data_IF_764068152493
#
_entry.id   IF_764068152493
#
_cell.length_a   1.000
_cell.length_b   1.000
_cell.length_c   1.000
_cell.angle_alpha   90.00
_cell.angle_beta   90.00
_cell.angle_gamma   90.00
#
_symmetry.space_group_name_H-M   'P 1'
#
loop_
_entity.id
_entity.type
_entity.pdbx_description
1 polymer ?
#
# COMPACT_ATOMS: atom_id res chain seq x y z
N UNK A 1 -5.25 2.55 -18.52
CA UNK A 1 -5.99 3.37 -17.45
C UNK A 1 -5.56 3.40 -16.00
N UNK A 2 -5.63 4.33 -15.18
CA UNK A 2 -4.82 4.31 -14.04
C UNK A 2 -4.94 2.86 -12.89
N UNK A 3 -6.39 2.60 -12.79
CA UNK A 3 -6.41 1.26 -11.99
C UNK A 3 -5.79 0.48 -13.14
N UNK A 4 -6.04 -0.04 -14.30
CA UNK A 4 -5.48 -1.06 -14.99
C UNK A 4 -4.10 -1.13 -14.45
N UNK A 5 -3.51 0.14 -14.92
CA UNK A 5 -1.67 0.34 -14.66
C UNK A 5 -1.46 -0.30 -12.98
N UNK A 6 -2.08 0.62 -11.73
CA UNK A 6 -2.22 -0.26 -10.99
C UNK A 6 -2.10 -1.40 -10.28
N UNK A 7 -3.68 -1.92 -11.21
CA UNK A 7 -3.62 -3.37 -11.29
C UNK A 7 -2.58 -4.49 -11.27
N UNK A 8 -1.64 -4.03 -13.12
CA UNK A 8 -0.34 -5.23 -13.29
C UNK A 8 0.77 -4.59 -12.07
N UNK A 9 1.17 -3.35 -11.36
CA UNK A 9 1.86 -3.45 -10.59
C UNK A 9 1.84 -4.04 -9.34
N UNK A 10 0.34 -4.40 -8.93
CA UNK A 10 0.33 -5.72 -7.70
C UNK A 10 0.31 -6.88 -8.11
N UNK A 11 0.10 -7.00 -9.72
CA UNK A 11 0.54 -8.40 -10.06
C UNK A 11 1.95 -8.90 -9.94
N UNK A 12 2.41 -7.68 -10.68
CA UNK A 12 4.12 -7.80 -10.33
C UNK A 12 4.87 -8.12 -8.90
N UNK A 13 4.25 -7.22 -7.78
CA UNK A 13 4.56 -7.49 -6.70
C UNK A 13 3.68 -8.69 -5.82
N UNK A 14 2.62 -9.12 -6.40
CA UNK A 14 2.25 -10.86 -5.74
C UNK A 14 3.71 -11.58 -5.85
N UNK A 15 3.99 -11.31 -7.75
CA UNK A 15 5.03 -12.91 -7.74
C UNK A 15 6.34 -12.24 -7.19
N UNK A 16 6.74 -11.09 -6.94
CA UNK A 16 8.19 -11.07 -6.32
C UNK A 16 8.02 -11.40 -4.46
N UNK A 17 6.93 -11.14 -4.29
CA UNK A 17 6.23 -11.21 -2.98
C UNK A 17 6.73 -12.94 -2.11
N UNK A 18 5.83 -13.81 -3.18
CA UNK A 18 5.89 -15.43 -3.16
C UNK A 18 6.92 -15.99 -3.73
N UNK A 19 8.20 -15.37 -4.16
CA UNK A 19 9.26 -15.96 -4.60
C UNK A 19 10.54 -15.51 -3.65
N UNK A 20 10.07 -14.97 -2.20
CA UNK A 20 10.87 -15.03 -1.27
C UNK A 20 10.14 -15.60 0.09
N UNK A 21 10.91 -16.32 0.89
CA UNK A 21 10.80 -16.71 1.97
C UNK A 21 10.46 -15.08 2.78
N UNK A 22 8.88 -15.32 3.43
CA UNK A 22 8.29 -14.72 4.27
C UNK A 22 8.72 -13.11 3.47
N UNK A 23 8.35 -13.22 2.00
CA UNK A 23 8.47 -11.82 1.05
C UNK A 23 7.32 -10.87 1.28
N UNK A 24 7.81 -9.59 1.00
CA UNK A 24 6.57 -8.66 1.58
C UNK A 24 6.67 -8.02 -0.01
N UNK A 25 5.51 -7.50 -0.73
CA UNK A 25 5.36 -7.05 -1.77
C UNK A 25 4.62 -5.38 -1.56
N UNK A 26 5.34 -4.39 -1.72
CA UNK A 26 4.64 -2.91 -1.35
C UNK A 26 4.49 -2.32 -2.54
N UNK A 27 3.69 -1.82 -3.04
CA UNK A 27 3.18 -1.05 -4.19
C UNK A 27 2.56 0.73 -3.58
N UNK A 28 3.05 1.39 -3.72
CA UNK A 28 2.40 3.02 -3.72
C UNK A 28 1.94 3.54 -4.97
N UNK A 29 0.58 3.89 -4.85
CA UNK A 29 -0.03 4.14 -5.91
C UNK A 29 -0.63 5.53 -5.33
N UNK A 30 -1.36 6.26 -6.85
CA UNK A 30 -1.78 7.37 -6.58
C UNK A 30 -2.78 7.67 -5.64
N UNK A 31 -2.86 8.79 -5.23
CA UNK A 31 -4.17 9.24 -4.51
C UNK A 31 -3.74 9.80 -2.80
N UNK A 32 -3.35 11.15 -3.13
CA UNK A 32 -3.25 12.04 -2.35
C UNK A 32 -3.97 12.05 -1.25
N UNK A 33 -5.41 12.39 -1.48
CA UNK A 33 -6.74 12.78 -0.92
C UNK A 33 -7.47 11.93 -0.46
N UNK A 34 -7.48 10.76 -1.67
CA UNK A 34 -8.56 9.22 -1.20
C UNK A 34 -7.63 8.46 -1.90
N UNK A 35 -7.95 7.14 -1.63
CA UNK A 35 -8.03 5.75 -1.71
C UNK A 35 -8.69 5.08 -2.81
N UNK A 36 -9.35 6.17 -3.54
CA UNK A 36 -9.93 5.25 -4.92
C UNK A 36 -9.19 4.64 -5.93
N UNK A 37 -7.75 4.79 -6.67
CA UNK A 37 -7.49 4.27 -7.08
C UNK A 37 -6.80 2.67 -6.50
N UNK A 38 -6.13 3.05 -4.97
CA UNK A 38 -5.53 2.20 -4.67
C UNK A 38 -6.92 0.76 -4.30
N UNK A 39 -8.05 1.42 -3.88
CA UNK A 39 -8.85 0.61 -3.64
C UNK A 39 -9.55 -0.22 -4.85
N UNK A 40 -10.35 0.72 -5.84
CA UNK A 40 -10.45 -0.01 -7.04
C UNK A 40 -9.17 -0.96 -7.61
N UNK A 41 -8.18 -0.43 -7.48
CA UNK A 41 -7.27 -1.48 -8.07
C UNK A 41 -6.87 -2.91 -7.00
N UNK A 42 -6.64 -2.74 -5.69
CA UNK A 42 -7.03 -4.00 -4.74
C UNK A 42 -8.32 -5.03 -5.20
N UNK A 43 -9.56 -4.57 -5.17
CA UNK A 43 -10.46 -5.35 -5.43
C UNK A 43 -10.51 -5.73 -7.24
N UNK A 44 -10.21 -4.94 -7.98
CA UNK A 44 -9.83 -5.71 -9.59
C UNK A 44 -8.89 -6.43 -9.62
N UNK A 45 -7.36 -6.52 -8.63
CA UNK A 45 -6.47 -7.68 -8.94
C UNK A 45 -6.46 -8.79 -7.99
N UNK A 46 -7.31 -8.94 -6.84
CA UNK A 46 -7.70 -9.87 -5.87
C UNK A 46 -6.72 -10.43 -5.17
N UNK A 47 -5.32 -9.70 -5.72
CA UNK A 47 -3.64 -10.27 -4.71
C UNK A 47 -3.41 -9.41 -2.97
N UNK A 48 -3.88 -8.57 -3.46
CA UNK A 48 -3.64 -7.46 -2.07
C UNK A 48 -4.45 -8.10 -0.82
N UNK A 49 -3.47 -8.24 0.06
CA UNK A 49 -3.74 -8.53 1.45
C UNK A 49 -4.27 -7.44 2.53
N UNK A 50 -3.37 -6.05 2.47
CA UNK A 50 -3.43 -5.00 3.20
C UNK A 50 -3.45 -3.65 2.03
N UNK A 51 -4.71 -2.99 2.21
CA UNK A 51 -4.60 -1.61 1.30
C UNK A 51 -4.56 -0.42 2.21
N UNK A 52 -3.82 0.54 2.42
CA UNK A 52 -3.68 1.73 2.97
C UNK A 52 -4.26 3.11 2.22
N UNK A 53 -5.15 3.89 2.95
CA UNK A 53 -6.19 4.60 2.21
C UNK A 53 -5.55 6.11 2.78
N UNK A 54 -5.77 7.34 2.68
CA UNK A 54 -6.02 8.38 3.57
C UNK A 54 -7.32 8.42 4.63
N UNK A 55 -8.22 7.84 4.14
CA UNK A 55 -9.91 7.92 4.72
C UNK A 55 -9.05 6.98 6.05
N UNK A 56 -8.14 5.86 5.65
CA UNK A 56 -8.62 5.66 7.23
C UNK A 56 -7.04 5.53 8.03
N UNK A 57 -6.66 5.99 9.25
CA UNK A 57 -5.54 6.26 9.86
C UNK A 57 -5.34 4.74 10.04
N UNK A 58 -4.12 4.81 10.21
CA UNK A 58 -3.64 3.21 10.83
C UNK A 58 -2.16 3.36 11.74
N UNK A 59 -1.57 2.27 12.53
CA UNK A 59 -0.88 2.62 13.42
C UNK A 59 0.43 1.53 13.34
N UNK A 60 0.97 1.77 13.43
CA UNK A 60 2.46 1.00 12.65
C UNK A 60 2.44 -0.34 13.41
N UNK A 61 2.40 -0.72 14.76
CA UNK A 61 2.84 -1.89 15.40
C UNK A 61 1.57 -2.63 15.36
N UNK A 62 -0.28 -2.25 15.20
CA UNK A 62 -1.01 -2.88 14.66
C UNK A 62 -0.70 -2.91 13.00
N UNK A 63 0.13 -2.63 11.99
CA UNK A 63 -0.05 -2.64 10.77
C UNK A 63 1.16 -4.40 10.38
N UNK A 64 2.13 -3.82 11.39
CA UNK A 64 3.07 -5.08 11.05
C UNK A 64 2.40 -5.98 12.42
N UNK A 65 1.89 -6.78 13.46
CA UNK A 65 1.04 -7.49 13.93
C UNK A 65 0.23 -8.46 12.48
N UNK A 66 -0.36 -7.64 12.21
CA UNK A 66 -1.50 -8.24 11.34
C UNK A 66 -0.74 -8.63 9.78
N UNK A 67 0.16 -8.13 9.51
CA UNK A 67 1.30 -8.35 8.37
C UNK A 67 2.47 -9.80 8.98
N UNK A 68 2.78 -9.87 10.58
CA UNK A 68 3.00 -11.23 11.06
C UNK A 68 2.06 -12.50 11.05
N UNK A 69 0.58 -12.32 11.16
CA UNK A 69 -0.43 -12.85 10.99
C UNK A 69 0.01 -13.54 9.54
N UNK A 70 -0.66 -12.83 8.99
CA UNK A 70 -0.59 -13.03 7.08
C UNK A 70 0.31 -13.98 6.39
N UNK A 71 1.92 -13.30 6.73
CA UNK A 71 3.39 -13.81 6.51
C UNK A 71 3.28 -15.37 7.22
N UNK A 72 2.90 -15.34 8.40
CA UNK A 72 2.86 -17.24 8.96
C UNK A 72 1.56 -17.86 8.48
N UNK A 73 0.61 -17.65 7.78
CA UNK A 73 -0.31 -18.33 7.60
C UNK A 73 -0.08 -18.70 5.89
N UNK A 74 0.23 -17.60 5.35
CA UNK A 74 0.59 -17.12 3.52
C UNK A 74 2.03 -17.94 3.30
N UNK A 75 2.97 -17.49 3.94
CA UNK A 75 4.46 -17.18 3.34
C UNK A 75 4.90 -16.00 2.75
N UNK A 76 3.45 -14.80 2.55
CA UNK A 76 4.13 -13.93 1.73
C UNK A 76 2.66 -12.84 2.28
N UNK A 77 2.93 -11.58 1.81
CA UNK A 77 2.18 -10.15 1.97
C UNK A 77 2.53 -9.40 1.08
N UNK A 78 1.02 -8.82 0.23
CA UNK A 78 0.47 -7.91 -0.72
C UNK A 78 -0.03 -6.34 -0.13
N UNK A 79 0.95 -5.32 -0.05
CA UNK A 79 0.36 -3.96 0.45
C UNK A 79 0.45 -3.18 -0.57
N UNK A 80 -0.97 -2.43 -0.67
CA UNK A 80 -1.45 -1.50 -1.46
C UNK A 80 -0.98 -0.36 -0.51
N UNK A 81 -0.60 0.92 -1.18
CA UNK A 81 -0.36 2.22 -0.04
C UNK A 81 -0.71 3.01 -1.03
N UNK A 82 -1.94 3.63 -0.66
CA UNK A 82 -2.46 5.51 -1.59
C UNK A 82 -1.06 6.18 -0.73
N UNK A 83 -0.73 7.33 -1.49
CA UNK A 83 0.92 8.26 -1.47
C UNK A 83 0.42 9.30 0.11
N UNK A 84 -1.19 9.36 0.06
CA UNK A 84 -1.68 9.80 0.54
C UNK A 84 -1.93 9.26 2.31
N UNK A 85 -1.53 8.22 2.26
CA UNK A 85 -1.79 6.87 3.34
C UNK A 85 -0.96 7.39 4.60
N UNK A 86 -1.01 7.54 5.74
CA UNK A 86 -0.18 7.39 7.01
C UNK A 86 1.32 9.26 7.03
N UNK A 87 0.08 9.68 6.48
CA UNK A 87 0.95 10.94 6.29
C UNK A 87 1.20 12.26 7.73
N UNK A 88 0.40 11.68 8.74
CA UNK A 88 0.20 11.87 9.83
C UNK A 88 1.70 11.15 10.62
N UNK A 89 2.13 9.74 10.39
CA UNK A 89 3.19 9.10 10.62
C UNK A 89 4.74 9.72 10.11
N UNK A 90 4.83 10.75 9.45
CA UNK A 90 5.90 11.29 8.55
C UNK A 90 6.17 12.95 9.02
N UNK A 91 5.63 13.12 10.44
CA UNK A 91 5.21 14.79 10.73
C UNK A 91 6.80 15.68 10.78
N UNK A 92 8.17 14.77 10.85
CA UNK A 92 9.28 15.55 10.55
C UNK A 92 9.28 15.98 9.30
N UNK A 93 8.74 15.61 8.26
CA UNK A 93 8.66 16.24 6.31
C UNK A 93 7.52 16.96 6.30
N UNK A 94 6.20 17.25 6.80
CA UNK A 94 5.46 17.85 6.63
C UNK A 94 5.29 19.06 5.99
N UNK A 95 6.64 20.01 6.62
CA UNK A 95 6.58 21.65 6.25
C UNK A 95 7.21 22.02 5.07
N UNK A 96 7.55 20.79 3.73
CA UNK A 96 7.86 21.16 2.71
C UNK A 96 7.09 21.33 1.38
N UNK A 97 7.57 22.50 1.10
CA UNK A 97 6.68 22.74 -0.29
C UNK A 97 7.06 22.43 -1.14
N UNK A 98 6.90 21.87 -2.24
CA UNK A 98 7.02 22.21 -4.00
C UNK A 98 6.95 23.52 -4.67
N UNK A 99 7.86 23.23 -5.77
CA UNK A 99 7.99 24.65 -6.34
C UNK A 99 6.64 25.27 -6.91
N UNK A 100 5.87 24.46 -6.25
CA UNK A 100 3.97 24.96 -7.10
C UNK A 100 3.18 24.75 -5.78
N UNK A 101 4.00 25.39 -4.45
CA UNK A 101 3.63 25.58 -2.97
C UNK A 101 2.43 24.50 -2.53
N UNK A 102 2.67 22.94 -3.52
CA UNK A 102 2.00 21.51 -2.71
C UNK A 102 2.42 21.31 -1.22
#
# INVERSE_FOLDING_TARGET
TAVEEAQRALLSAKVEASSARHGLGIVKLMGRQSGFIAMSASLASGVVDVCLIPEVPFKIEKLAAHLQDIIHEKGHAVICVAEGAGQELMQEFSDQTDASGN
#
